data_IF_092551600285
#
_entry.id   IF_092551600285
#
_cell.length_a   1.000
_cell.length_b   1.000
_cell.length_c   1.000
_cell.angle_alpha   90.00
_cell.angle_beta   90.00
_cell.angle_gamma   90.00
#
_symmetry.space_group_name_H-M   'P 1'
#
loop_
_entity.id
_entity.type
_entity.pdbx_description
1 polymer ?
#
# COMPACT_ATOMS: atom_id res chain seq x y z
N UNK A 1 7.67 12.81 -2.72
CA UNK A 1 7.10 12.77 -3.88
C UNK A 1 7.31 10.86 -3.96
N UNK A 2 6.59 10.20 -3.93
CA UNK A 2 7.30 8.63 -4.35
C UNK A 2 6.38 8.57 -5.66
N UNK A 3 7.21 7.88 -6.31
CA UNK A 3 6.48 7.26 -8.20
C UNK A 3 6.56 5.64 -7.91
N UNK A 4 5.59 5.30 -9.27
CA UNK A 4 5.49 3.97 -9.36
C UNK A 4 6.77 3.50 -9.61
N UNK A 5 7.42 4.24 -10.27
CA UNK A 5 9.05 3.49 -11.00
C UNK A 5 9.96 3.94 -9.54
N UNK A 6 9.63 4.67 -8.83
CA UNK A 6 10.53 4.85 -7.42
C UNK A 6 10.28 3.57 -6.36
N UNK A 7 8.93 3.31 -6.19
CA UNK A 7 8.57 2.62 -5.33
C UNK A 7 8.82 1.06 -6.07
N UNK A 8 8.81 0.67 -7.51
CA UNK A 8 8.44 -0.70 -7.88
C UNK A 8 10.27 -0.92 -7.76
N UNK A 9 11.13 -0.02 -8.35
CA UNK A 9 12.50 -0.11 -8.22
C UNK A 9 13.03 -0.60 -6.87
N UNK A 10 12.88 0.06 -6.20
CA UNK A 10 12.94 -0.49 -4.34
C UNK A 10 12.59 -1.45 -3.99
N UNK A 11 11.66 -2.28 -4.30
CA UNK A 11 10.82 -3.89 -4.43
C UNK A 11 12.16 -4.53 -5.07
N UNK A 12 12.46 -4.24 -6.39
CA UNK A 12 13.24 -5.12 -7.53
C UNK A 12 14.69 -5.05 -6.74
N UNK A 13 14.94 -4.03 -6.60
CA UNK A 13 16.17 -3.77 -6.01
C UNK A 13 16.88 -4.79 -4.91
N UNK A 14 15.90 -5.63 -3.92
CA UNK A 14 16.07 -5.60 -2.70
C UNK A 14 16.52 -5.25 -1.46
N UNK A 15 16.66 -3.87 -1.59
CA UNK A 15 16.51 -2.75 -0.34
C UNK A 15 15.63 -2.81 0.28
N UNK A 16 14.38 -2.53 -0.17
CA UNK A 16 13.13 -3.52 0.79
C UNK A 16 12.42 -4.47 0.61
N UNK A 17 12.54 -5.56 1.33
CA UNK A 17 11.37 -6.78 1.44
C UNK A 17 10.56 -6.83 2.12
N UNK A 18 9.66 -6.94 1.23
CA UNK A 18 7.85 -6.91 2.42
C UNK A 18 8.06 -8.32 2.08
N UNK A 19 7.41 -8.56 3.93
CA UNK A 19 7.78 -9.87 4.26
C UNK A 19 6.19 -10.72 4.75
N UNK A 20 5.68 -9.57 5.22
CA UNK A 20 4.03 -9.83 5.18
C UNK A 20 3.49 -8.39 4.84
N UNK A 21 2.27 -8.34 4.91
CA UNK A 21 1.29 -7.26 4.58
C UNK A 21 -0.21 -8.00 5.20
N UNK A 22 -0.52 -7.86 6.44
CA UNK A 22 -2.11 -8.24 6.78
C UNK A 22 -2.94 -7.15 6.63
N UNK A 23 -3.78 -6.73 5.84
CA UNK A 23 -4.65 -5.19 6.38
C UNK A 23 -5.96 -6.45 6.84
N UNK A 24 -6.71 -5.20 7.55
CA UNK A 24 -7.83 -5.08 8.86
C UNK A 24 -8.71 -4.26 8.39
N UNK A 25 -9.82 -4.15 9.24
CA UNK A 25 -11.21 -3.27 8.99
C UNK A 25 -11.18 -2.67 7.73
N UNK A 26 -10.95 -3.06 6.36
CA UNK A 26 -11.39 -2.51 5.26
C UNK A 26 -12.54 -1.97 5.13
N UNK A 27 -12.93 -1.04 4.44
CA UNK A 27 -14.04 -0.28 4.02
C UNK A 27 -13.65 -0.12 2.20
N UNK A 28 -14.55 -0.48 1.59
CA UNK A 28 -14.91 0.20 0.66
C UNK A 28 -15.80 1.21 0.51
N UNK A 29 -15.67 2.24 -0.61
CA UNK A 29 -16.44 3.72 -1.39
C UNK A 29 -16.45 3.18 -2.79
N UNK A 30 -17.78 3.04 -3.35
CA UNK A 30 -17.86 3.16 -4.95
C UNK A 30 -17.97 4.52 -5.17
N UNK A 31 -17.29 5.12 -6.10
CA UNK A 31 -17.26 6.26 -6.97
C UNK A 31 -17.22 5.74 -8.55
N UNK A 32 -18.38 4.86 -8.82
CA UNK A 32 -18.31 4.40 -10.17
C UNK A 32 -17.31 4.14 -10.88
N UNK A 33 -16.67 4.28 -11.81
CA UNK A 33 -15.40 4.36 -12.25
C UNK A 33 -14.10 4.30 -11.00
N UNK A 34 -14.28 4.00 -10.29
CA UNK A 34 -13.36 4.53 -9.09
C UNK A 34 -13.85 3.58 -7.75
N UNK A 35 -12.89 2.95 -7.25
CA UNK A 35 -13.26 2.40 -5.71
C UNK A 35 -12.23 3.15 -4.94
N UNK A 36 -12.37 3.27 -3.74
CA UNK A 36 -11.66 3.90 -2.78
C UNK A 36 -11.50 2.78 -1.49
N UNK A 37 -10.30 2.21 -1.59
CA UNK A 37 -9.97 1.72 -0.27
C UNK A 37 -9.81 2.21 1.04
N UNK A 38 -10.13 2.32 2.10
CA UNK A 38 -9.63 2.36 3.40
C UNK A 38 -9.54 1.29 4.63
N UNK A 39 -8.22 1.61 5.15
CA UNK A 39 -8.14 0.47 5.93
C UNK A 39 -7.02 0.11 7.34
N UNK A 40 -6.91 -0.54 7.95
CA UNK A 40 -5.60 -0.64 8.90
C UNK A 40 -5.10 -2.08 7.78
N UNK A 41 -3.29 -1.82 8.11
CA UNK A 41 -2.53 -3.03 7.64
C UNK A 41 -1.25 -2.78 8.66
N UNK A 42 -0.75 -4.54 8.97
CA UNK A 42 -0.08 -4.51 9.53
C UNK A 42 1.37 -5.12 8.78
N UNK A 43 2.55 -4.57 8.72
CA UNK A 43 3.48 -4.74 7.91
C UNK A 43 4.82 -4.61 8.26
N UNK A 44 5.36 -5.90 7.54
CA UNK A 44 6.77 -7.11 8.13
C UNK A 44 7.55 -6.40 6.89
N UNK A 45 8.24 -5.64 7.33
CA UNK A 45 9.42 -5.61 6.31
C UNK A 45 11.13 -5.58 6.57
N UNK A 46 11.98 -5.97 5.95
CA UNK A 46 13.16 -6.02 5.91
C UNK A 46 14.13 -5.06 4.73
N UNK A 47 14.78 -4.49 5.66
CA UNK A 47 15.30 -3.04 4.68
C UNK A 47 17.08 -2.98 5.16
N UNK A 48 17.70 -3.72 4.45
CA UNK A 48 19.40 -3.56 4.83
C UNK A 48 19.66 -4.58 6.03
N UNK A 49 19.02 -5.26 6.28
CA UNK A 49 18.96 -6.62 7.55
C UNK A 49 17.91 -6.18 8.63
N UNK A 50 17.59 -4.98 8.38
CA UNK A 50 16.67 -4.81 10.01
C UNK A 50 14.78 -4.93 9.34
N UNK A 51 14.89 -6.32 10.36
CA UNK A 51 13.35 -6.42 10.51
C UNK A 51 12.70 -5.28 11.07
N UNK A 52 11.65 -4.44 10.30
CA UNK A 52 10.55 -3.89 11.22
C UNK A 52 9.23 -4.30 10.73
N UNK A 53 8.41 -4.21 11.68
CA UNK A 53 6.90 -4.74 12.19
C UNK A 53 5.99 -3.35 12.62
N UNK A 54 5.52 -2.50 11.69
CA UNK A 54 4.25 -1.50 12.31
C UNK A 54 3.04 -1.41 11.53
N UNK A 55 2.50 -0.61 11.73
CA UNK A 55 1.23 -0.53 11.99
C UNK A 55 0.98 0.22 10.98
N UNK A 56 -0.04 1.01 10.19
CA UNK A 56 -0.65 1.95 9.00
C UNK A 56 -1.76 1.93 8.73
N UNK A 57 -2.67 2.85 9.01
CA UNK A 57 -3.83 3.52 8.21
C UNK A 57 -3.51 3.84 6.91
N UNK A 58 -4.40 3.48 6.09
CA UNK A 58 -4.39 3.42 4.62
C UNK A 58 -5.23 3.88 3.76
N UNK A 59 -5.12 4.39 2.72
CA UNK A 59 -6.04 5.02 1.19
C UNK A 59 -5.67 4.48 0.16
N UNK A 60 -6.39 3.90 -0.41
CA UNK A 60 -6.03 3.79 -2.06
C UNK A 60 -6.73 3.65 -2.67
N UNK A 61 -6.63 4.12 -4.31
CA UNK A 61 -7.51 4.59 -4.74
C UNK A 61 -7.26 4.04 -6.21
N UNK A 62 -8.12 2.85 -6.70
CA UNK A 62 -8.55 2.15 -7.28
C UNK A 62 -9.25 2.80 -8.78
N UNK A 63 -8.79 2.69 -10.07
CA UNK A 63 -9.55 3.59 -10.98
C UNK A 63 -10.09 1.92 -12.20
N UNK A 64 -10.81 1.85 -12.94
CA UNK A 64 -11.54 0.82 -13.88
C UNK A 64 -10.89 1.76 -15.01
N UNK A 65 -10.07 1.25 -15.69
CA UNK A 65 -9.53 1.26 -17.15
C UNK A 65 -9.89 0.55 -18.09
N UNK A 66 -11.03 0.46 -18.60
CA UNK A 66 -11.51 -0.41 -19.83
C UNK A 66 -11.75 -1.83 -19.26
N UNK A 67 -11.98 -2.09 -17.80
CA UNK A 67 -12.01 -3.32 -17.30
C UNK A 67 -10.86 -3.94 -16.92
N UNK A 68 -10.03 -2.83 -16.51
CA UNK A 68 -8.81 -3.25 -15.59
C UNK A 68 -8.63 -2.42 -14.49
N UNK A 69 -9.08 -2.92 -13.14
CA UNK A 69 -8.44 -2.13 -12.32
C UNK A 69 -7.02 -1.63 -12.17
N UNK A 70 -6.86 -0.48 -11.64
CA UNK A 70 -5.23 -0.18 -11.65
C UNK A 70 -5.15 1.05 -10.14
N UNK A 71 -4.04 0.80 -9.29
CA UNK A 71 -4.03 1.34 -8.09
C UNK A 71 -3.86 2.99 -8.99
N UNK A 72 -4.36 4.12 -8.38
CA UNK A 72 -3.84 5.41 -9.14
C UNK A 72 -3.14 6.42 -7.98
N UNK A 73 -3.59 6.25 -7.08
CA UNK A 73 -2.85 7.00 -5.84
C UNK A 73 -3.41 6.11 -4.87
N UNK A 74 -1.99 6.47 -4.03
CA UNK A 74 -2.17 5.69 -2.82
C UNK A 74 -1.71 6.18 -1.07
N UNK A 75 -1.59 6.33 0.01
CA UNK A 75 -0.99 7.32 1.13
C UNK A 75 -1.32 6.11 2.19
N UNK A 76 -0.20 5.97 3.34
CA UNK A 76 -0.34 5.12 4.19
C UNK A 76 0.03 6.12 5.20
N UNK A 77 -0.09 5.95 6.50
CA UNK A 77 0.18 7.13 7.79
C UNK A 77 0.50 5.82 8.82
N UNK A 78 1.61 6.36 9.68
CA UNK A 78 1.75 5.19 10.36
C UNK A 78 0.94 5.41 11.60
N UNK A 79 0.58 4.11 12.21
CA UNK A 79 -0.03 4.32 13.48
C UNK A 79 0.79 4.16 15.07
N UNK A 80 0.21 5.04 15.91
CA UNK A 80 0.79 4.73 17.20
C UNK A 80 1.54 3.57 17.17
N UNK A 81 1.89 2.74 17.92
CA UNK A 81 1.89 1.65 18.72
C UNK A 81 1.47 1.49 20.00
#
# INVERSE_FOLDING_TARGET
LDTKESLIGAMESGRTVYTAVVPSDVKAQDCGDTVILTGNARISVNSGGNAMNFGVRFTDVWANKGGQWQMVAWQSTRTPD
#
